data_IF_683703938654
#
_entry.id   IF_683703938654
#
_cell.length_a   1.000
_cell.length_b   1.000
_cell.length_c   1.000
_cell.angle_alpha   90.00
_cell.angle_beta   90.00
_cell.angle_gamma   90.00
#
_symmetry.space_group_name_H-M   'P 1'
#
loop_
_entity.id
_entity.type
_entity.pdbx_description
1 polymer ?
#
# COMPACT_ATOMS: atom_id res chain seq x y z
N UNK A 1 -8.95 10.72 -1.21
CA UNK A 1 -7.67 11.59 -0.91
C UNK A 1 -7.44 11.59 0.46
N UNK A 2 -5.82 10.80 0.42
CA UNK A 2 -5.14 10.60 1.68
C UNK A 2 -4.82 12.05 2.36
N UNK A 3 -4.26 12.86 2.10
CA UNK A 3 -4.30 14.08 2.89
C UNK A 3 -5.35 14.58 4.19
N UNK A 4 -6.98 14.38 2.96
CA UNK A 4 -8.11 14.20 3.95
C UNK A 4 -8.37 13.53 4.96
N UNK A 5 -8.05 12.57 4.55
CA UNK A 5 -8.54 11.35 6.04
C UNK A 5 -7.30 11.56 7.15
N UNK A 6 -6.24 11.36 6.93
CA UNK A 6 -4.89 11.82 7.54
C UNK A 6 -5.40 12.58 8.92
N UNK A 7 -5.86 13.92 8.42
CA UNK A 7 -5.87 15.28 8.18
C UNK A 7 -7.27 15.02 9.55
N UNK A 8 -8.04 14.54 8.73
CA UNK A 8 -9.72 14.39 9.65
C UNK A 8 -9.10 13.77 11.00
N UNK A 9 -8.33 12.51 10.55
CA UNK A 9 -8.18 11.38 11.57
C UNK A 9 -7.70 11.78 12.51
N UNK A 10 -6.57 12.41 12.79
CA UNK A 10 -5.72 12.87 13.71
C UNK A 10 -6.31 14.27 14.30
N UNK A 11 -7.34 15.29 13.73
CA UNK A 11 -8.13 15.71 14.43
C UNK A 11 -9.24 15.26 15.53
N UNK A 12 -9.75 14.06 15.04
CA UNK A 12 -11.02 13.73 15.89
C UNK A 12 -10.26 12.70 16.38
N UNK A 13 -8.85 12.21 16.70
CA UNK A 13 -8.25 11.54 17.77
C UNK A 13 -8.67 9.82 17.05
N UNK A 14 -8.99 9.56 15.57
CA UNK A 14 -8.98 8.35 15.10
C UNK A 14 -7.79 7.76 14.91
N UNK A 15 -6.60 8.12 14.31
CA UNK A 15 -5.62 7.62 14.36
C UNK A 15 -4.96 6.73 15.81
N UNK A 16 -5.03 7.64 16.79
CA UNK A 16 -4.98 6.51 18.48
C UNK A 16 -5.91 5.96 18.33
N UNK A 17 -7.38 5.96 18.60
CA UNK A 17 -7.49 4.96 18.69
C UNK A 17 -7.96 3.83 17.68
N UNK A 18 -7.57 4.04 16.89
CA UNK A 18 -7.67 2.85 15.13
C UNK A 18 -6.04 1.81 15.27
N UNK A 19 -4.88 2.77 16.12
CA UNK A 19 -3.76 2.26 17.15
C UNK A 19 -4.01 1.48 17.66
N UNK A 20 -4.34 1.79 18.65
CA UNK A 20 -4.99 0.80 19.98
C UNK A 20 -6.32 -0.18 19.79
N UNK A 21 -6.96 0.06 18.81
CA UNK A 21 -7.65 -1.10 18.21
C UNK A 21 -6.36 -2.09 17.77
N UNK A 22 -5.63 -1.90 16.90
CA UNK A 22 -4.53 -2.66 16.21
C UNK A 22 -3.93 -3.84 17.46
N UNK A 23 -3.19 -3.10 18.41
CA UNK A 23 -2.53 -3.12 19.37
C UNK A 23 -3.50 -4.39 20.09
N UNK A 24 -4.74 -4.39 20.45
CA UNK A 24 -5.60 -5.13 20.61
C UNK A 24 -6.06 -6.69 19.64
N UNK A 25 -5.54 -6.08 18.57
CA UNK A 25 -5.82 -7.73 17.98
C UNK A 25 -7.03 -6.94 16.75
N UNK A 26 -7.21 -6.13 16.78
CA UNK A 26 -8.72 -5.83 15.79
C UNK A 26 -8.08 -5.30 14.19
N UNK A 27 -8.43 -6.78 13.60
CA UNK A 27 -8.44 -6.24 12.39
C UNK A 27 -8.81 -4.97 11.48
N UNK A 28 -8.27 -4.55 10.98
CA UNK A 28 -7.84 -3.19 10.30
C UNK A 28 -8.33 -3.30 9.11
N UNK A 29 -8.68 -2.81 7.97
CA UNK A 29 -9.18 -2.77 6.59
C UNK A 29 -9.56 -1.15 6.09
N UNK A 30 -8.43 -1.20 5.05
CA UNK A 30 -8.85 0.05 4.07
C UNK A 30 -8.38 0.02 2.52
N UNK A 31 -9.34 0.18 1.68
CA UNK A 31 -8.91 0.76 0.05
C UNK A 31 -8.40 2.19 -0.16
N UNK A 32 -7.97 1.67 -1.00
CA UNK A 32 -7.08 2.97 -1.90
C UNK A 32 -6.95 4.48 -1.10
N UNK A 33 -7.20 5.26 -0.78
CA UNK A 33 -6.38 6.01 0.10
C UNK A 33 -5.87 5.63 1.63
N UNK A 34 -7.32 4.76 2.28
CA UNK A 34 -7.12 4.20 3.34
C UNK A 34 -6.47 3.22 3.60
N UNK A 35 -5.86 2.57 2.32
CA UNK A 35 -4.40 1.50 2.76
C UNK A 35 -3.60 2.19 2.54
N UNK A 36 -3.08 3.33 1.79
CA UNK A 36 -1.96 4.19 1.88
C UNK A 36 -1.58 4.93 3.64
N UNK A 37 -3.46 5.20 4.28
CA UNK A 37 -2.67 5.84 5.40
C UNK A 37 -2.37 4.57 6.28
N UNK A 38 -2.60 3.64 6.27
CA UNK A 38 -1.71 2.11 7.28
C UNK A 38 -0.46 2.38 7.15
N UNK A 39 0.53 2.81 6.08
CA UNK A 39 1.49 3.00 5.42
C UNK A 39 1.88 3.80 6.27
N UNK A 40 3.81 3.54 5.91
CA UNK A 40 4.64 4.98 6.19
C UNK A 40 4.07 6.06 5.27
N UNK A 41 3.78 6.14 3.45
CA UNK A 41 3.51 6.82 3.26
C UNK A 41 2.95 6.28 1.04
N UNK A 42 2.82 6.97 0.59
CA UNK A 42 2.63 6.31 -0.60
C UNK A 42 2.61 7.44 -2.07
N UNK A 43 1.83 7.25 -3.41
CA UNK A 43 1.48 8.14 -4.25
C UNK A 43 0.25 8.70 -3.98
N UNK A 44 -0.10 9.91 -4.09
CA UNK A 44 -1.63 10.51 -4.08
C UNK A 44 -1.78 11.57 -4.93
N UNK A 45 -2.97 11.78 -5.46
CA UNK A 45 -3.48 12.87 -6.28
C UNK A 45 -4.43 13.59 -5.05
N UNK A 46 -4.28 13.83 -3.60
CA UNK A 46 -4.65 14.35 -3.12
C UNK A 46 -4.88 15.93 -3.38
N UNK A 47 -4.14 16.55 -4.03
CA UNK A 47 -3.68 18.09 -4.09
C UNK A 47 -3.73 18.17 -5.74
N UNK A 48 -4.66 17.67 -6.15
CA UNK A 48 -4.72 17.99 -8.33
C UNK A 48 -4.65 16.10 -9.07
N UNK A 49 -4.38 16.52 -9.90
CA UNK A 49 -4.32 15.18 -11.38
C UNK A 49 -3.14 14.89 -11.02
N UNK A 50 -2.20 15.84 -10.57
CA UNK A 50 -0.52 15.26 -10.77
C UNK A 50 -0.53 14.40 -9.52
N UNK A 51 0.02 13.33 -9.29
CA UNK A 51 0.33 12.75 -8.35
C UNK A 51 1.60 13.36 -7.56
N UNK A 52 2.04 13.50 -6.48
CA UNK A 52 2.56 13.87 -5.19
C UNK A 52 2.96 12.40 -4.00
N UNK A 53 3.87 12.92 -3.51
CA UNK A 53 4.11 11.63 -1.97
C UNK A 53 3.64 12.21 -0.99
N UNK A 54 2.70 11.10 -0.62
CA UNK A 54 2.54 11.37 0.86
C UNK A 54 3.92 10.64 1.54
N UNK A 55 4.06 11.26 3.10
CA UNK A 55 5.25 10.64 3.91
C UNK A 55 5.07 10.45 5.03
N UNK A 56 3.79 10.88 5.99
CA UNK A 56 3.48 11.44 6.96
C UNK A 56 1.95 10.30 6.95
N UNK A 57 1.85 9.15 6.57
CA UNK A 57 0.76 8.58 6.99
C UNK A 57 1.04 7.91 8.61
N UNK A 58 0.27 6.93 8.99
CA UNK A 58 0.13 6.33 10.66
C UNK A 58 0.95 5.41 10.67
N UNK A 59 1.80 5.02 9.56
CA UNK A 59 3.09 4.11 9.98
C UNK A 59 2.65 2.85 10.75
N UNK A 60 1.91 2.51 10.47
CA UNK A 60 1.66 0.95 11.39
C UNK A 60 2.24 0.21 10.76
N UNK A 61 2.14 -0.20 9.14
CA UNK A 61 3.22 -0.48 8.45
C UNK A 61 4.11 0.19 8.46
N UNK A 62 5.56 -0.85 8.45
CA UNK A 62 6.82 -0.30 8.13
C UNK A 62 7.01 0.26 6.60
N UNK A 63 6.19 -0.16 5.46
CA UNK A 63 6.15 0.23 4.19
C UNK A 63 5.59 1.23 3.24
N UNK A 64 5.78 1.71 2.04
CA UNK A 64 5.10 2.62 1.44
C UNK A 64 4.04 1.90 0.73
N UNK A 65 2.60 2.38 -0.06
CA UNK A 65 2.14 1.73 -0.39
C UNK A 65 1.44 2.31 -1.76
N UNK A 66 1.52 1.24 -2.71
CA UNK A 66 0.67 2.31 -3.92
C UNK A 66 -0.55 0.99 -4.23
N UNK A 67 -1.58 1.78 -4.45
CA UNK A 67 -3.05 1.59 -5.05
C UNK A 67 -2.77 1.75 -6.42
N UNK A 68 -4.58 0.51 -7.31
CA UNK A 68 -4.56 1.01 -8.77
C UNK A 68 -3.84 0.80 -9.39
N UNK A 69 -3.27 0.06 -9.31
CA UNK A 69 -1.34 -0.46 -9.89
C UNK A 69 -1.68 -0.83 -11.64
N UNK A 70 -2.99 -1.29 -11.64
CA UNK A 70 -3.24 -1.76 -13.11
C UNK A 70 -3.71 -0.35 -13.55
N UNK A 71 -4.90 0.13 -12.91
CA UNK A 71 -5.66 0.83 -13.92
C UNK A 71 -5.03 2.22 -13.64
N UNK A 72 -4.30 2.75 -12.93
CA UNK A 72 -3.43 4.46 -12.88
C UNK A 72 -2.32 4.19 -13.17
N UNK A 73 -1.84 4.38 -14.76
CA UNK A 73 -0.86 4.50 -15.19
C UNK A 73 0.85 5.64 -14.51
N UNK A 74 -0.04 6.53 -13.90
CA UNK A 74 1.23 7.48 -13.32
C UNK A 74 1.36 6.89 -11.76
N UNK A 75 0.60 5.50 -11.57
CA UNK A 75 1.19 5.31 -10.29
C UNK A 75 2.31 4.56 -9.71
N UNK A 76 2.31 3.55 -10.69
CA UNK A 76 3.66 2.76 -10.89
C UNK A 76 5.10 3.09 -11.21
N UNK A 77 5.37 4.23 -12.16
CA UNK A 77 6.62 4.92 -12.36
C UNK A 77 6.67 5.58 -11.34
N UNK A 78 5.63 6.50 -10.60
CA UNK A 78 6.11 7.44 -9.55
C UNK A 78 6.47 6.36 -8.42
N UNK A 79 5.58 5.11 -7.84
CA UNK A 79 6.19 4.51 -6.74
C UNK A 79 8.06 4.16 -6.98
N UNK A 80 8.26 3.43 -7.98
CA UNK A 80 9.24 3.35 -8.51
C UNK A 80 10.49 4.32 -8.16
N UNK A 81 10.14 5.60 -8.53
CA UNK A 81 10.86 7.13 -8.41
C UNK A 81 10.94 6.92 -6.78
N UNK A 82 9.94 6.88 -6.16
CA UNK A 82 10.03 7.19 -4.69
C UNK A 82 10.40 6.24 -3.65
N UNK A 83 10.37 4.69 -4.49
CA UNK A 83 11.56 3.79 -3.86
C UNK A 83 13.00 4.27 -4.20
N UNK A 84 12.99 4.35 -5.10
CA UNK A 84 14.79 4.39 -6.33
C UNK A 84 15.64 5.73 -5.24
N UNK A 85 14.46 6.88 -5.14
CA UNK A 85 14.93 8.35 -4.36
C UNK A 85 15.09 7.74 -3.07
N UNK A 86 14.85 6.91 -1.97
CA UNK A 86 14.69 6.75 -0.75
C UNK A 86 13.59 7.14 0.04
N UNK A 87 12.76 8.21 -0.42
CA UNK A 87 11.90 8.65 -0.08
C UNK A 87 10.54 7.65 0.53
N UNK A 88 10.47 6.61 -0.21
CA UNK A 88 9.77 5.63 0.21
C UNK A 88 10.62 4.51 1.10
N UNK A 89 10.00 3.53 1.92
CA UNK A 89 11.02 2.52 2.23
C UNK A 89 10.53 1.29 0.81
N UNK A 90 10.60 -0.35 1.39
CA UNK A 90 10.52 -1.32 0.82
C UNK A 90 8.80 -1.43 0.66
N UNK A 91 8.08 -0.99 -0.12
CA UNK A 91 6.69 -0.79 -0.99
C UNK A 91 6.20 -1.92 -1.32
N UNK A 92 4.41 -1.91 -0.90
CA UNK A 92 4.10 -3.00 -1.60
C UNK A 92 2.67 -2.36 -2.66
N UNK A 93 2.48 -2.60 -3.45
CA UNK A 93 1.64 -2.35 -4.50
C UNK A 93 0.69 -3.18 -4.81
N UNK A 94 -1.01 -2.85 -5.13
CA UNK A 94 -2.05 -3.81 -5.25
C UNK A 94 -2.77 -3.32 -6.34
N UNK A 95 -2.96 -4.27 -7.19
CA UNK A 95 -3.87 -3.45 -8.49
C UNK A 95 -5.70 -3.93 -7.70
N UNK A 96 -6.65 -3.35 -8.70
CA UNK A 96 -7.97 -3.45 -8.30
C UNK A 96 -8.05 -4.21 -7.88
N UNK A 97 -9.38 -4.65 -7.09
CA UNK A 97 -9.82 -6.13 -6.25
C UNK A 97 -8.46 -6.77 -5.75
N UNK A 98 -7.69 -6.63 -5.60
CA UNK A 98 -6.61 -6.99 -4.50
C UNK A 98 -5.79 -5.96 -3.13
N UNK A 99 -6.09 -6.83 -2.16
CA UNK A 99 -5.15 -6.89 -0.82
C UNK A 99 -4.53 -7.70 -0.57
N UNK A 100 -3.62 -7.38 0.25
CA UNK A 100 -2.30 -8.11 0.84
C UNK A 100 -2.88 -7.84 2.46
N UNK A 101 -2.88 -9.22 3.51
CA UNK A 101 -3.17 -9.66 4.25
C UNK A 101 -2.22 -9.02 5.00
N UNK A 102 -1.92 -8.61 6.34
CA UNK A 102 -0.36 -8.67 7.18
C UNK A 102 -1.01 -9.42 8.85
N UNK A 103 -0.19 -10.17 9.20
CA UNK A 103 -0.04 -10.84 10.72
C UNK A 103 1.27 -9.63 11.64
N UNK A 104 0.25 -8.37 12.06
CA UNK A 104 1.11 -7.90 12.89
C UNK A 104 1.82 -6.75 11.58
N UNK A 105 3.08 -6.75 11.13
CA UNK A 105 3.34 -5.96 10.28
C UNK A 105 4.05 -6.77 8.89
N UNK A 106 3.90 -8.22 9.45
CA UNK A 106 4.25 -9.18 8.24
C UNK A 106 3.38 -9.32 7.27
N UNK A 107 3.25 -8.92 5.66
CA UNK A 107 2.60 -10.04 5.17
C UNK A 107 2.55 -11.13 4.41
N UNK A 108 1.55 -11.63 4.83
CA UNK A 108 1.39 -13.02 4.71
C UNK A 108 0.76 -14.03 3.36
N UNK A 109 -0.38 -12.80 3.09
CA UNK A 109 -1.05 -13.51 1.87
C UNK A 109 -1.76 -12.45 1.04
N UNK A 110 -1.85 -12.75 -0.61
CA UNK A 110 -2.68 -11.81 -1.21
C UNK A 110 -3.48 -12.17 -1.49
N UNK A 111 -4.53 -11.53 -1.26
CA UNK A 111 -6.06 -12.14 -1.43
C UNK A 111 -6.61 -11.10 -2.79
N UNK A 112 -7.77 -11.61 -3.57
CA UNK A 112 -8.89 -10.89 -4.33
C UNK A 112 -10.04 -11.03 -4.30
N UNK A 113 -10.86 -10.48 -4.71
CA UNK A 113 -12.41 -10.38 -4.63
C UNK A 113 -12.56 -11.22 -5.75
N UNK A 114 -12.31 -10.72 -6.64
CA UNK A 114 -12.55 -11.68 -7.91
C UNK A 114 -12.13 -13.56 -8.22
N UNK A 115 -13.01 -13.99 -8.35
CA UNK A 115 -12.47 -15.78 -9.04
C UNK A 115 -11.80 -15.63 -9.95
N UNK A 116 -10.91 -14.54 -10.89
CA UNK A 116 -9.64 -15.17 -11.64
C UNK A 116 -8.86 -15.22 -11.10
N UNK A 117 -8.07 -16.31 -10.20
CA UNK A 117 -6.90 -16.46 -9.97
C UNK A 117 -7.06 -18.37 -9.41
N UNK A 118 -6.87 -18.95 -10.62
CA UNK A 118 -5.63 -19.98 -10.49
C UNK A 118 -4.06 -19.32 -10.52
N UNK A 119 -3.45 -20.64 -10.08
CA UNK A 119 -2.32 -19.90 -9.57
C UNK A 119 -1.37 -19.77 -11.17
N UNK A 120 -1.71 -18.72 -12.13
CA UNK A 120 -1.22 -18.19 -13.54
C UNK A 120 -0.34 -16.62 -13.07
N UNK A 121 0.44 -16.72 -13.98
CA UNK A 121 1.62 -15.44 -14.02
C UNK A 121 0.50 -14.54 -14.85
N UNK A 122 -0.36 -14.21 -15.28
CA UNK A 122 -1.55 -13.60 -15.85
C UNK A 122 -2.25 -12.96 -15.23
N UNK A 123 -2.63 -12.47 -13.83
CA UNK A 123 -4.09 -12.32 -13.42
C UNK A 123 -3.83 -11.21 -12.57
N UNK A 124 -4.71 -10.69 -11.69
CA UNK A 124 -4.90 -9.56 -10.67
C UNK A 124 -3.63 -9.69 -9.51
N UNK A 125 -2.55 -9.28 -9.16
CA UNK A 125 -1.42 -9.29 -8.39
C UNK A 125 -1.50 -8.07 -7.05
N UNK A 126 -0.77 -8.36 -6.17
CA UNK A 126 0.38 -7.62 -5.73
C UNK A 126 1.88 -7.47 -6.13
N UNK A 127 2.80 -6.19 -5.63
CA UNK A 127 3.84 -6.15 -5.92
C UNK A 127 4.75 -5.60 -4.61
N UNK A 128 5.81 -5.96 -5.20
CA UNK A 128 7.11 -5.73 -3.76
C UNK A 128 8.01 -5.07 -4.80
N UNK A 129 8.05 -3.64 -4.48
CA UNK A 129 9.06 -2.79 -4.92
C UNK A 129 10.32 -2.60 -3.80
N UNK A 130 11.41 -2.45 -3.80
CA UNK A 130 12.42 -2.56 -3.45
C UNK A 130 13.72 -1.79 -3.43
N UNK A 131 14.73 -1.23 -3.54
CA UNK A 131 15.50 -0.27 -3.77
C UNK A 131 16.74 -1.70 -3.08
N UNK A 132 17.43 -2.89 -4.55
CA UNK A 132 18.56 -2.92 -4.04
C UNK A 132 20.11 -2.95 -5.17
N UNK A 133 20.93 -3.03 -4.95
CA UNK A 133 21.94 -2.63 -5.45
C UNK A 133 22.16 -1.07 -6.11
N UNK A 134 21.47 -0.05 -5.84
CA UNK A 134 21.21 1.00 -6.67
C UNK A 134 20.11 1.37 -7.50
N UNK A 135 19.34 -0.20 -7.65
CA UNK A 135 18.76 -0.12 -8.80
C UNK A 135 17.10 -0.34 -7.85
N UNK A 136 16.21 0.13 -8.84
CA UNK A 136 14.45 -0.56 -8.18
C UNK A 136 14.21 -1.80 -8.72
N UNK A 137 13.90 -2.85 -7.94
CA UNK A 137 13.44 -4.46 -8.24
C UNK A 137 12.04 -4.37 -8.22
N UNK A 138 11.11 -4.93 -8.82
CA UNK A 138 10.04 -5.13 -8.71
C UNK A 138 9.35 -6.48 -8.91
N UNK A 139 9.40 -7.17 -7.67
CA UNK A 139 8.58 -8.40 -7.81
C UNK A 139 6.98 -8.58 -7.69
N UNK A 140 6.45 -9.41 -8.67
CA UNK A 140 5.21 -9.58 -8.54
C UNK A 140 4.91 -10.90 -7.81
N UNK A 141 3.21 -10.85 -6.66
CA UNK A 141 3.15 -11.61 -5.77
C UNK A 141 1.70 -12.21 -6.26
N UNK A 142 1.39 -13.15 -6.53
CA UNK A 142 0.62 -13.84 -7.33
C UNK A 142 -0.51 -14.10 -6.01
N UNK A 143 -1.82 -13.98 -6.35
CA UNK A 143 -3.00 -14.19 -5.48
C UNK A 143 -2.57 -15.64 -4.14
N UNK A 144 -2.53 -15.74 -3.02
CA UNK A 144 -2.14 -16.57 -2.07
C UNK A 144 -1.01 -16.31 -1.11
N UNK A 145 -0.64 -17.31 -0.15
CA UNK A 145 0.55 -17.21 0.45
C UNK A 145 1.49 -16.45 0.03
N UNK A 146 2.14 -15.43 0.58
CA UNK A 146 3.48 -15.23 0.43
C UNK A 146 4.11 -15.91 1.25
N UNK A 147 5.31 -16.22 0.80
CA UNK A 147 6.53 -17.31 1.26
C UNK A 147 7.92 -16.98 0.76
#
# INVERSE_FOLDING_TARGET
SVANLLALWRLHGVDAAMSEAWERGVILGGVSAGSICWHTGGPTDSFGTDLVAVTNGLALLPYGNGVHYDSEAQRRPLLHQLVGDGVLPLSYATDDHVGILYEGTEPVAVIADTFAAGPSSEGPAAYRIEQAGGTVVETRLPVGPIG
#
